data_IF_952934297213
#
_entry.id   IF_952934297213
#
_cell.length_a   1.000
_cell.length_b   1.000
_cell.length_c   1.000
_cell.angle_alpha   90.00
_cell.angle_beta   90.00
_cell.angle_gamma   90.00
#
_symmetry.space_group_name_H-M   'P 1'
#
loop_
_entity.id
_entity.type
_entity.pdbx_description
1 polymer ?
#
# COMPACT_ATOMS: atom_id res chain seq x y z
N UNK A 1 -28.47 -25.82 14.62
CA UNK A 1 -28.01 -25.03 16.12
C UNK A 1 -26.90 -23.97 15.68
N UNK A 2 -27.95 -23.00 15.58
CA UNK A 2 -27.89 -22.23 16.83
C UNK A 2 -26.64 -20.81 17.05
N UNK A 3 -26.49 -19.91 16.53
CA UNK A 3 -26.31 -18.38 17.18
C UNK A 3 -24.95 -18.37 18.01
N UNK A 4 -24.41 -19.69 18.54
CA UNK A 4 -23.08 -19.05 18.69
C UNK A 4 -21.88 -19.02 18.49
N UNK A 5 -21.84 -18.86 17.00
CA UNK A 5 -20.68 -18.20 15.81
C UNK A 5 -20.56 -16.75 15.57
N UNK A 6 -21.17 -16.18 16.23
CA UNK A 6 -21.38 -14.49 16.06
C UNK A 6 -20.82 -13.90 17.17
N UNK A 7 -19.97 -14.29 18.04
CA UNK A 7 -20.18 -13.79 19.22
C UNK A 7 -18.33 -13.48 19.80
N UNK A 8 -17.94 -15.04 18.88
CA UNK A 8 -16.15 -14.76 18.96
C UNK A 8 -15.30 -14.35 18.36
N UNK A 9 -15.52 -13.19 17.75
CA UNK A 9 -14.85 -12.49 17.00
C UNK A 9 -14.50 -11.05 17.60
N UNK A 10 -14.79 -10.53 18.73
CA UNK A 10 -14.61 -9.21 19.35
C UNK A 10 -13.88 -9.11 20.69
N UNK A 11 -12.88 -9.91 20.88
CA UNK A 11 -11.60 -9.64 21.88
C UNK A 11 -10.66 -9.12 21.17
N UNK A 12 -10.26 -8.66 20.18
CA UNK A 12 -9.29 -8.12 19.56
C UNK A 12 -9.32 -7.10 18.68
N UNK A 13 -9.35 -5.45 19.30
CA UNK A 13 -9.08 -4.47 18.32
C UNK A 13 -7.56 -4.00 18.50
N UNK A 14 -7.30 -4.29 16.59
CA UNK A 14 -5.88 -3.61 16.90
C UNK A 14 -5.96 -1.57 15.99
N UNK A 15 -4.96 -1.08 16.27
CA UNK A 15 -5.01 0.07 15.15
C UNK A 15 -3.55 0.64 15.21
N UNK A 16 -3.46 1.41 14.93
CA UNK A 16 -2.28 2.41 15.08
C UNK A 16 -2.53 3.43 14.70
N UNK A 17 -1.67 4.74 16.14
CA UNK A 17 -1.85 6.09 16.04
C UNK A 17 -0.58 6.96 16.31
N UNK A 18 -0.53 8.08 15.81
CA UNK A 18 0.65 8.72 16.44
C UNK A 18 1.08 8.34 17.97
N UNK A 19 2.07 8.60 18.27
CA UNK A 19 2.67 8.34 19.86
C UNK A 19 1.59 9.70 20.73
N UNK A 20 1.69 11.26 20.40
CA UNK A 20 1.71 12.24 20.91
C UNK A 20 -0.20 11.45 21.48
N UNK A 21 -0.64 10.49 20.54
CA UNK A 21 -2.41 10.36 20.97
C UNK A 21 -2.53 9.22 21.61
N UNK A 22 -1.63 8.57 22.03
CA UNK A 22 -1.41 7.06 22.75
C UNK A 22 -1.57 7.05 24.45
N UNK A 23 -2.20 8.38 24.47
CA UNK A 23 -2.15 9.14 26.34
C UNK A 23 -3.49 8.35 26.75
N UNK A 24 -3.34 7.89 28.26
CA UNK A 24 -5.07 8.30 28.37
C UNK A 24 -5.53 9.67 28.07
N UNK A 25 -5.43 10.75 28.46
CA UNK A 25 -5.88 12.10 28.43
C UNK A 25 -6.66 12.05 27.01
N UNK A 26 -5.78 11.69 25.59
CA UNK A 26 -5.91 11.75 24.17
C UNK A 26 -7.63 10.56 24.04
N UNK A 27 -7.19 9.53 24.67
CA UNK A 27 -8.55 8.49 24.38
C UNK A 27 -9.56 9.03 25.33
N UNK A 28 -9.15 9.47 26.44
CA UNK A 28 -10.85 9.67 27.30
C UNK A 28 -10.99 11.04 26.61
N UNK A 29 -10.86 12.20 26.38
CA UNK A 29 -11.19 13.29 25.79
C UNK A 29 -11.61 13.15 24.00
N UNK A 30 -11.08 12.08 23.60
CA UNK A 30 -11.00 11.27 22.43
C UNK A 30 -10.69 12.51 21.33
N UNK A 31 -9.62 12.54 21.24
CA UNK A 31 -8.81 14.19 20.91
C UNK A 31 -7.50 13.85 20.36
N UNK A 32 -6.96 13.62 19.26
CA UNK A 32 -5.74 13.50 18.72
C UNK A 32 -5.29 14.75 18.09
N UNK A 33 -4.87 15.56 18.38
CA UNK A 33 -4.40 17.02 17.70
C UNK A 33 -3.15 17.48 18.71
N UNK A 34 -1.90 16.82 18.34
CA UNK A 34 -0.91 17.15 19.15
C UNK A 34 -0.51 18.25 18.80
N UNK A 35 0.16 18.68 19.67
CA UNK A 35 0.91 20.54 19.90
C UNK A 35 2.24 20.47 19.11
N UNK A 36 1.89 21.58 18.05
CA UNK A 36 2.95 21.96 17.37
C UNK A 36 3.18 23.66 17.89
N UNK A 37 5.00 23.94 18.35
CA UNK A 37 4.59 24.96 18.99
C UNK A 37 3.88 25.51 19.88
N UNK A 38 3.07 25.08 20.73
CA UNK A 38 2.31 25.08 21.89
C UNK A 38 0.72 25.28 21.40
N UNK A 39 0.61 25.15 20.20
CA UNK A 39 -0.38 25.04 19.61
C UNK A 39 -1.17 23.75 19.17
N UNK A 40 -2.42 23.48 19.18
CA UNK A 40 -2.88 21.97 18.64
C UNK A 40 -2.57 22.20 17.05
N UNK A 41 -2.55 21.34 16.43
CA UNK A 41 -2.31 20.82 15.04
C UNK A 41 -1.28 22.73 14.27
N UNK A 42 -0.72 23.03 15.37
CA UNK A 42 0.17 24.12 14.55
C UNK A 42 -0.92 25.76 14.46
N UNK A 43 -2.09 25.53 14.75
CA UNK A 43 -2.85 26.49 14.33
C UNK A 43 -2.85 28.30 14.97
N UNK A 44 -1.53 28.37 15.78
CA UNK A 44 -0.97 30.08 15.85
C UNK A 44 0.02 30.22 14.81
N UNK A 45 0.42 29.22 14.47
CA UNK A 45 1.59 28.84 13.36
C UNK A 45 0.97 29.40 11.76
N UNK A 46 -0.50 29.21 11.55
CA UNK A 46 -0.98 29.45 10.39
C UNK A 46 -1.13 27.71 9.69
N UNK A 47 -0.90 26.61 10.45
CA UNK A 47 -0.49 25.36 9.98
C UNK A 47 -2.05 24.73 10.05
N UNK A 48 -2.93 24.51 10.72
CA UNK A 48 -3.97 23.57 10.68
C UNK A 48 -4.72 24.22 11.99
N UNK A 49 -5.78 22.92 12.50
CA UNK A 49 -6.63 23.41 13.84
C UNK A 49 -7.12 21.71 13.79
N UNK A 50 -7.23 21.76 14.84
CA UNK A 50 -8.47 20.46 15.89
C UNK A 50 -9.70 20.77 15.12
N UNK A 51 -9.86 19.73 14.44
CA UNK A 51 -11.33 19.69 13.63
C UNK A 51 -12.25 18.51 14.45
N UNK A 52 -13.31 18.84 14.46
CA UNK A 52 -14.36 17.14 14.47
C UNK A 52 -14.00 16.28 13.22
N UNK A 53 -14.08 15.48 13.55
CA UNK A 53 -14.30 14.16 12.73
C UNK A 53 -15.86 14.40 11.83
N UNK A 54 -15.89 14.25 10.53
CA UNK A 54 -17.11 14.47 9.82
C UNK A 54 -18.18 13.45 10.21
N UNK A 55 -17.86 12.18 10.57
CA UNK A 55 -18.78 11.02 11.42
C UNK A 55 -18.70 11.67 12.65
N UNK A 56 -18.73 12.36 13.27
CA UNK A 56 -18.68 12.49 14.62
C UNK A 56 -20.35 11.80 14.98
N UNK A 57 -20.85 12.64 14.70
CA UNK A 57 -22.13 12.53 15.03
C UNK A 57 -23.18 11.12 14.36
N UNK A 58 -22.55 10.28 13.53
CA UNK A 58 -22.87 9.16 13.01
C UNK A 58 -22.78 8.07 13.98
N UNK A 59 -23.26 6.68 14.09
CA UNK A 59 -23.55 5.60 15.06
C UNK A 59 -21.93 5.13 14.70
N UNK A 60 -21.58 4.96 15.81
CA UNK A 60 -19.86 4.00 15.82
C UNK A 60 -20.79 2.68 14.92
N UNK A 61 -19.98 2.27 13.91
CA UNK A 61 -19.54 1.37 13.39
C UNK A 61 -19.36 -0.06 13.96
N UNK A 62 -20.01 -1.50 13.81
CA UNK A 62 -19.37 -2.86 14.44
C UNK A 62 -17.74 -2.95 14.40
N UNK A 63 -17.13 -2.46 12.72
CA UNK A 63 -15.97 -2.43 12.18
C UNK A 63 -15.31 -1.32 12.73
N UNK A 64 -14.27 -1.13 13.38
CA UNK A 64 -13.46 -0.14 14.07
C UNK A 64 -12.89 0.53 12.53
N UNK A 65 -12.34 -0.14 11.31
CA UNK A 65 -11.82 0.47 10.27
C UNK A 65 -13.09 1.24 9.12
N UNK A 66 -14.51 1.14 9.22
CA UNK A 66 -15.67 2.02 8.83
C UNK A 66 -15.65 3.16 9.67
N UNK A 67 -15.76 4.66 9.10
CA UNK A 67 -15.60 5.40 9.26
C UNK A 67 -13.92 6.08 10.15
N UNK A 68 -12.94 5.68 10.07
CA UNK A 68 -11.98 5.71 10.94
C UNK A 68 -11.54 7.10 10.79
N UNK A 69 -10.76 7.55 11.74
CA UNK A 69 -10.62 6.82 13.27
C UNK A 69 -11.49 6.99 14.33
N UNK A 70 -12.97 7.11 14.22
CA UNK A 70 -14.00 7.23 14.93
C UNK A 70 -14.35 6.92 16.40
N UNK A 71 -14.19 5.48 16.27
CA UNK A 71 -14.07 4.90 17.62
C UNK A 71 -13.33 5.15 18.70
N UNK A 72 -12.03 5.71 18.02
CA UNK A 72 -10.84 5.71 19.00
C UNK A 72 -11.33 7.58 19.14
N UNK A 73 -10.95 8.24 17.86
CA UNK A 73 -11.62 9.95 18.23
C UNK A 73 -11.81 10.83 16.94
N UNK A 74 -12.90 11.90 18.04
CA UNK A 74 -13.70 12.53 17.98
C UNK A 74 -13.17 13.80 16.83
N UNK A 75 -12.05 14.19 17.14
CA UNK A 75 -11.29 15.47 16.98
C UNK A 75 -10.00 14.84 16.57
N UNK A 76 -9.60 15.62 15.04
CA UNK A 76 -8.30 14.92 14.70
C UNK A 76 -7.85 16.54 13.94
N UNK A 77 -6.27 16.58 13.84
CA UNK A 77 -5.15 17.77 12.95
C UNK A 77 -6.51 17.59 11.52
N UNK A 78 -6.59 18.93 10.82
CA UNK A 78 -6.91 19.13 9.48
C UNK A 78 -5.67 20.46 9.45
N UNK A 79 -4.91 20.16 8.25
CA UNK A 79 -4.10 20.80 8.08
C UNK A 79 -4.46 22.21 6.86
N UNK A 80 -3.89 23.27 6.40
CA UNK A 80 -4.14 24.24 5.55
C UNK A 80 -2.66 24.03 4.95
N UNK A 81 -3.16 24.12 3.50
CA UNK A 81 -2.19 24.58 2.40
C UNK A 81 -1.62 23.09 2.02
N UNK A 82 0.19 23.28 2.45
CA UNK A 82 0.84 22.31 2.01
C UNK A 82 1.25 21.83 3.18
N UNK A 83 0.84 22.20 4.65
CA UNK A 83 1.07 21.14 5.34
C UNK A 83 0.71 20.25 5.72
N UNK A 84 1.08 18.93 6.27
CA UNK A 84 0.62 17.63 6.86
C UNK A 84 1.24 17.17 7.49
N UNK A 85 0.96 16.03 7.71
CA UNK A 85 1.55 15.41 9.57
C UNK A 85 0.01 15.01 10.02
N UNK A 86 0.09 14.65 11.26
CA UNK A 86 -0.51 14.63 12.34
C UNK A 86 -1.12 15.34 12.96
N UNK A 87 -0.20 15.86 12.44
CA UNK A 87 0.38 17.63 13.53
C UNK A 87 0.43 18.71 12.96
N UNK A 88 0.40 18.72 11.57
CA UNK A 88 0.46 19.28 10.88
C UNK A 88 2.10 20.31 10.71
N UNK A 89 3.21 19.17 11.08
CA UNK A 89 4.08 19.80 11.25
C UNK A 89 5.30 19.53 10.13
N UNK A 90 4.52 18.42 9.29
CA UNK A 90 5.01 17.85 7.91
C UNK A 90 4.82 18.77 6.80
N UNK A 91 5.17 18.53 5.31
CA UNK A 91 4.53 18.83 3.83
C UNK A 91 4.25 17.49 3.65
N UNK A 92 2.92 18.28 2.47
CA UNK A 92 2.26 17.84 1.81
C UNK A 92 3.47 16.46 0.93
N UNK A 93 2.99 15.69 0.20
CA UNK A 93 3.98 14.74 -0.64
C UNK A 93 4.39 15.76 -1.99
N UNK A 94 5.21 16.25 -2.87
CA UNK A 94 5.99 16.96 -3.49
C UNK A 94 5.89 18.24 -2.55
N UNK A 95 6.23 18.47 -1.86
CA UNK A 95 6.43 19.67 -0.96
C UNK A 95 7.81 20.01 0.26
N UNK A 96 8.71 20.40 0.46
CA UNK A 96 9.06 20.72 1.41
C UNK A 96 9.64 21.91 1.86
N UNK A 97 10.76 22.26 2.81
CA UNK A 97 11.24 23.45 3.89
C UNK A 97 10.07 23.32 4.80
N UNK A 98 10.51 24.42 5.77
CA UNK A 98 10.02 25.29 6.70
C UNK A 98 8.63 25.67 6.75
N UNK A 99 8.09 25.85 5.41
CA UNK A 99 6.62 26.35 5.33
C UNK A 99 6.32 26.03 4.35
N UNK A 100 6.68 24.69 3.77
CA UNK A 100 5.72 24.23 2.51
C UNK A 100 5.70 24.66 1.88
N UNK A 101 7.12 25.55 1.28
CA UNK A 101 7.02 26.54 -0.29
C UNK A 101 7.74 25.72 -1.22
N UNK A 102 8.73 24.94 -0.81
CA UNK A 102 9.60 24.16 -1.93
C UNK A 102 9.34 23.34 -2.21
N UNK A 103 9.28 23.34 -3.92
CA UNK A 103 8.96 21.42 -4.44
C UNK A 103 9.63 20.55 -4.05
N UNK A 104 9.69 19.32 -3.90
CA UNK A 104 10.57 18.21 -3.65
C UNK A 104 9.81 16.90 -4.51
N UNK A 105 10.86 16.45 -5.22
CA UNK A 105 10.58 15.40 -6.65
C UNK A 105 11.68 14.51 -6.51
N UNK A 106 10.99 12.86 -6.70
CA UNK A 106 12.23 11.85 -6.81
C UNK A 106 11.92 11.29 -8.27
N UNK A 107 12.66 10.80 -9.05
CA UNK A 107 12.02 9.39 -10.08
C UNK A 107 12.43 8.51 -9.69
N UNK A 108 11.64 7.84 -9.81
CA UNK A 108 11.32 6.04 -9.21
C UNK A 108 11.97 5.64 -10.46
N UNK A 109 12.99 4.68 -10.26
CA UNK A 109 13.67 3.89 -11.26
C UNK A 109 13.16 2.67 -11.44
N UNK A 110 13.58 1.68 -12.56
CA UNK A 110 13.37 0.23 -12.10
C UNK A 110 14.41 -0.17 -11.52
N UNK A 111 14.01 -1.37 -10.50
CA UNK A 111 15.11 -1.73 -9.18
C UNK A 111 16.37 -2.09 -10.00
N UNK A 112 16.56 -2.30 -11.34
CA UNK A 112 17.66 -3.35 -11.93
C UNK A 112 18.73 -2.16 -13.30
N UNK A 113 18.08 -0.62 -13.13
CA UNK A 113 18.63 0.55 -13.52
C UNK A 113 19.30 1.45 -12.41
N UNK A 114 19.07 0.87 -11.08
CA UNK A 114 19.72 1.62 -10.44
C UNK A 114 21.20 1.25 -10.28
N UNK A 115 22.17 1.99 -9.97
CA UNK A 115 23.31 2.28 -9.63
C UNK A 115 23.95 0.89 -8.56
N UNK A 116 24.97 0.47 -8.46
CA UNK A 116 25.27 -0.03 -7.08
C UNK A 116 24.88 0.64 -5.68
N UNK A 117 25.63 2.37 -5.95
CA UNK A 117 25.39 3.03 -4.94
C UNK A 117 23.82 3.62 -4.61
N UNK A 118 23.01 3.42 -5.43
CA UNK A 118 21.76 3.73 -5.01
C UNK A 118 21.28 2.36 -4.39
N UNK A 119 21.07 0.78 -5.03
CA UNK A 119 21.16 -0.08 -4.49
C UNK A 119 21.20 -0.56 -3.15
N UNK A 120 22.86 -0.17 -2.65
CA UNK A 120 23.21 -0.29 -1.24
C UNK A 120 22.40 0.62 -0.85
N UNK A 121 22.24 1.88 -1.28
CA UNK A 121 21.34 2.73 -0.21
C UNK A 121 20.15 2.43 0.22
N UNK A 122 19.18 2.05 -0.99
CA UNK A 122 18.30 1.98 -0.76
C UNK A 122 18.02 0.41 0.36
N UNK A 123 18.58 -0.65 0.47
CA UNK A 123 18.59 -1.75 1.01
C UNK A 123 19.06 -1.25 2.57
N UNK A 124 20.35 -0.63 2.56
CA UNK A 124 20.55 -0.30 4.26
C UNK A 124 19.17 0.70 4.88
N UNK A 125 18.69 1.75 3.80
CA UNK A 125 17.96 2.05 4.04
C UNK A 125 16.78 1.27 5.05
N UNK A 126 16.35 0.29 3.53
CA UNK A 126 15.06 -0.48 4.67
C UNK A 126 15.98 -1.64 5.85
N UNK A 127 17.42 -1.47 5.68
CA UNK A 127 17.28 -2.60 6.73
C UNK A 127 17.44 -1.73 8.42
N UNK A 128 17.57 -0.23 8.73
CA UNK A 128 17.74 0.57 9.07
C UNK A 128 16.47 0.51 10.03
N UNK A 129 15.33 0.87 8.85
CA UNK A 129 13.78 0.47 8.76
C UNK A 129 13.30 -0.81 10.08
N UNK A 130 13.74 -1.66 9.99
CA UNK A 130 14.04 -3.08 10.07
C UNK A 130 14.07 -2.70 11.65
N UNK A 131 14.80 -2.57 11.93
CA UNK A 131 15.67 -2.49 13.39
C UNK A 131 15.40 -1.31 14.28
N UNK A 132 14.93 -0.09 13.49
CA UNK A 132 15.00 1.53 14.30
C UNK A 132 13.55 1.67 14.56
N UNK A 133 13.04 1.58 15.93
CA UNK A 133 11.66 1.26 16.66
C UNK A 133 11.36 3.03 15.84
N UNK A 134 9.70 3.06 15.33
CA UNK A 134 9.21 4.54 14.99
C UNK A 134 9.07 5.47 15.86
N UNK A 135 9.65 6.71 16.25
CA UNK A 135 9.73 7.61 16.36
C UNK A 135 8.23 8.36 16.74
N UNK A 136 7.28 8.03 15.86
CA UNK A 136 5.99 8.27 15.06
C UNK A 136 4.66 8.20 15.56
N UNK A 137 5.20 6.68 15.74
CA UNK A 137 3.60 6.21 15.79
C UNK A 137 3.72 4.87 16.74
N UNK A 138 2.72 4.30 17.34
CA UNK A 138 2.39 2.93 18.11
C UNK A 138 1.77 2.03 17.41
N UNK A 139 1.40 0.88 17.74
CA UNK A 139 0.45 -0.30 17.60
C UNK A 139 -0.34 -0.62 19.02
N UNK A 140 -1.99 -0.06 18.50
CA UNK A 140 -2.74 -0.46 19.68
C UNK A 140 -3.42 -2.16 19.93
N UNK A 141 -2.94 -2.79 20.61
CA UNK A 141 -3.64 -4.16 20.81
C UNK A 141 -4.96 -3.77 22.05
N UNK A 142 -5.98 -4.23 21.93
CA UNK A 142 -6.85 -3.89 22.85
C UNK A 142 -7.87 -5.48 22.92
N UNK A 143 -8.02 -5.83 24.06
CA UNK A 143 -9.17 -6.74 23.88
C UNK A 143 -10.63 -6.85 23.59
N UNK A 144 -11.25 -5.67 24.69
CA UNK A 144 -12.28 -5.00 24.09
C UNK A 144 -12.45 -3.13 24.26
N UNK A 145 -11.88 -2.53 22.86
CA UNK A 145 -12.31 -1.11 23.40
C UNK A 145 -13.40 -0.04 24.17
N UNK A 146 -14.43 -0.94 24.37
CA UNK A 146 -15.85 -0.42 24.97
C UNK A 146 -15.35 -0.43 26.62
N UNK A 147 -14.15 -0.94 27.20
CA UNK A 147 -13.72 -0.98 28.45
C UNK A 147 -12.46 -0.19 28.72
N UNK A 148 -12.68 0.88 29.54
CA UNK A 148 -12.10 1.83 29.58
C UNK A 148 -10.46 1.00 30.20
N UNK A 149 -8.97 1.69 29.84
CA UNK A 149 -8.30 1.16 30.24
C UNK A 149 -7.53 -0.02 30.04
N UNK A 150 -8.61 -0.54 28.56
CA UNK A 150 -8.29 -2.02 27.85
C UNK A 150 -7.03 -1.86 26.17
N UNK A 151 -6.86 -0.31 26.50
CA UNK A 151 -5.87 -0.56 25.28
C UNK A 151 -4.39 -0.68 25.58
N UNK A 152 -3.73 -1.30 25.20
CA UNK A 152 -1.91 -1.35 24.94
C UNK A 152 -1.32 -0.88 23.82
N UNK A 153 -0.45 0.04 24.37
CA UNK A 153 0.45 0.37 23.18
C UNK A 153 1.69 -0.33 23.19
N UNK A 154 1.91 -0.50 21.94
CA UNK A 154 3.41 -1.34 21.80
C UNK A 154 4.19 -0.17 20.49
N UNK A 155 5.29 -0.69 20.95
CA UNK A 155 6.70 0.13 20.69
C UNK A 155 6.77 -1.24 19.13
N UNK A 156 7.24 -0.62 18.10
CA UNK A 156 7.30 -1.10 16.96
C UNK A 156 8.60 -0.86 15.79
N UNK A 157 9.22 -1.11 15.00
CA UNK A 157 10.56 -0.66 13.89
C UNK A 157 9.69 0.16 13.09
N UNK A 158 9.77 1.11 12.38
CA UNK A 158 9.27 1.54 11.57
C UNK A 158 8.84 0.49 10.25
N UNK A 159 9.92 -0.50 9.98
CA UNK A 159 9.32 -1.66 8.95
C UNK A 159 7.97 -2.45 9.56
N UNK A 160 8.50 -2.83 10.97
CA UNK A 160 7.10 -4.10 11.02
C UNK A 160 6.36 -2.77 11.70
N UNK A 161 5.85 -1.31 11.52
CA UNK A 161 4.76 -0.76 11.72
C UNK A 161 3.86 -0.86 10.09
N UNK A 162 4.86 -0.91 9.15
CA UNK A 162 4.64 -0.83 7.80
C UNK A 162 3.70 -2.60 7.65
N UNK A 163 4.49 -3.82 7.89
CA UNK A 163 4.04 -4.53 8.07
C UNK A 163 2.71 -4.63 8.55
N UNK A 164 2.45 -3.90 10.18
CA UNK A 164 1.49 -4.82 10.88
C UNK A 164 0.20 -3.34 10.14
N UNK A 165 0.63 -2.42 9.47
CA UNK A 165 -0.72 -1.67 8.65
C UNK A 165 -1.26 -2.29 7.84
N UNK A 166 -0.74 -3.03 6.87
CA UNK A 166 -0.95 -3.68 5.64
C UNK A 166 -1.98 -5.25 6.08
N UNK A 167 -1.21 -5.78 7.24
CA UNK A 167 -1.98 -7.07 8.01
C UNK A 167 -3.12 -6.57 8.44
N UNK A 168 -3.47 -5.32 9.13
CA UNK A 168 -4.85 -4.95 9.94
C UNK A 168 -5.78 -4.52 8.89
N UNK A 169 -5.30 -3.45 7.52
CA UNK A 169 -6.52 -3.01 6.81
C UNK A 169 -6.52 -4.71 6.12
N UNK A 170 -5.89 -5.70 5.95
CA UNK A 170 -6.44 -6.94 5.32
C UNK A 170 -7.40 -7.69 5.40
N UNK A 171 -7.42 -7.82 7.37
CA UNK A 171 -8.91 -8.83 7.51
C UNK A 171 -9.66 -8.15 6.86
N UNK A 172 -10.77 -9.35 6.93
CA UNK A 172 -11.88 -9.39 6.45
C UNK A 172 -12.89 -8.10 7.38
N UNK A 173 -13.54 -7.55 7.23
CA UNK A 173 -14.75 -6.24 8.09
C UNK A 173 -15.68 -7.69 8.62
N UNK A 174 -15.81 -7.11 9.55
CA UNK A 174 -17.16 -7.86 10.28
C UNK A 174 -18.56 -8.59 9.39
N UNK A 175 -18.69 -9.51 9.01
CA UNK A 175 -19.86 -10.07 8.36
C UNK A 175 -19.38 -9.95 6.82
N UNK A 176 -18.13 -9.34 6.29
CA UNK A 176 -18.32 -9.29 5.19
C UNK A 176 -16.84 -9.63 4.06
N UNK A 177 -16.51 -10.59 3.31
CA UNK A 177 -15.72 -11.54 2.21
C UNK A 177 -14.36 -9.93 1.89
N UNK A 178 -15.12 -8.55 2.25
CA UNK A 178 -13.87 -7.50 2.04
C UNK A 178 -13.00 -7.05 3.04
N UNK A 179 -12.29 -5.75 2.55
CA UNK A 179 -11.34 -5.52 3.67
C UNK A 179 -10.89 -4.06 3.11
N UNK A 180 -10.04 -3.10 3.94
CA UNK A 180 -10.09 -1.98 3.90
C UNK A 180 -8.72 -1.97 2.37
N UNK A 181 -7.85 -2.77 2.17
CA UNK A 181 -6.99 -2.61 1.08
C UNK A 181 -7.04 -2.99 0.17
N UNK A 182 -8.14 -4.16 -0.07
CA UNK A 182 -8.01 -5.11 -1.04
C UNK A 182 -9.87 -5.43 -1.40
N UNK A 183 -9.76 -6.32 -2.60
CA UNK A 183 -11.30 -6.69 -2.77
C UNK A 183 -12.21 -6.00 -3.48
N UNK A 184 -11.67 -4.11 -3.36
CA UNK A 184 -12.97 -3.52 -3.97
C UNK A 184 -11.93 -2.05 -4.37
N UNK A 185 -12.95 -1.12 -4.83
CA UNK A 185 -12.44 0.52 -5.23
C UNK A 185 -11.03 0.88 -4.59
N UNK A 186 -11.11 0.69 -3.32
CA UNK A 186 -10.03 1.14 -2.61
C UNK A 186 -8.67 0.91 -2.92
N UNK A 187 -8.51 -0.51 -3.41
CA UNK A 187 -7.30 -1.41 -3.14
C UNK A 187 -6.16 -0.55 -3.86
N UNK A 188 -5.59 0.08 -4.93
CA UNK A 188 -4.79 1.05 -5.57
C UNK A 188 -4.57 2.41 -5.04
N UNK A 189 -5.49 2.74 -4.64
CA UNK A 189 -5.35 4.20 -3.75
C UNK A 189 -5.06 4.01 -2.43
N UNK A 190 -5.28 2.70 -1.64
CA UNK A 190 -4.97 2.71 -0.77
C UNK A 190 -3.07 1.91 -0.20
N UNK A 191 -2.87 1.49 -1.58
CA UNK A 191 -1.47 0.73 -1.74
C UNK A 191 -0.59 2.56 -2.16
N UNK A 192 -0.97 3.33 -2.84
CA UNK A 192 -0.39 4.47 -2.88
C UNK A 192 0.12 5.22 -1.93
N UNK A 193 -1.21 5.54 -0.66
CA UNK A 193 -1.19 5.80 0.45
C UNK A 193 -0.14 5.18 1.51
N UNK A 194 -0.48 3.63 0.83
CA UNK A 194 0.69 2.71 2.15
C UNK A 194 2.13 3.15 1.49
N UNK A 195 2.69 3.60 0.55
CA UNK A 195 3.98 3.56 -0.44
C UNK A 195 4.33 4.88 0.00
N UNK A 196 3.16 5.62 -0.36
CA UNK A 196 3.72 7.00 0.48
C UNK A 196 4.07 7.77 1.95
N UNK A 197 3.66 6.59 2.69
CA UNK A 197 3.54 6.52 3.95
C UNK A 197 5.31 6.09 4.45
N UNK A 198 5.30 5.02 3.81
CA UNK A 198 6.58 4.24 4.42
C UNK A 198 8.38 4.91 3.91
N UNK A 199 7.31 5.63 2.55
CA UNK A 199 8.95 6.32 2.24
C UNK A 199 8.90 7.36 2.99
N UNK A 200 8.24 8.59 3.34
CA UNK A 200 8.02 9.00 4.43
C UNK A 200 8.96 8.79 5.59
N UNK A 201 8.36 7.94 6.17
CA UNK A 201 9.00 6.82 7.30
C UNK A 201 10.22 7.01 7.23
N UNK A 202 10.60 6.39 6.51
CA UNK A 202 12.24 6.49 6.01
C UNK A 202 13.02 7.35 5.93
N UNK A 203 12.30 8.71 5.04
CA UNK A 203 12.64 9.99 4.86
C UNK A 203 13.72 10.42 6.09
N UNK A 204 12.11 10.17 7.00
CA UNK A 204 12.22 10.66 8.48
C UNK A 204 13.53 10.22 9.14
N UNK A 205 13.45 8.73 9.23
CA UNK A 205 14.50 7.84 9.65
C UNK A 205 15.50 8.50 9.33
N UNK A 206 16.20 8.11 8.58
CA UNK A 206 17.44 8.37 7.39
C UNK A 206 17.89 9.51 7.15
N UNK A 207 16.97 10.96 7.40
CA UNK A 207 17.50 11.89 6.94
C UNK A 207 17.80 11.92 5.05
N UNK A 208 17.91 10.96 4.52
CA UNK A 208 17.93 11.37 3.42
C UNK A 208 16.62 11.33 2.60
N UNK A 209 15.99 13.34 2.20
CA UNK A 209 15.09 13.34 1.73
C UNK A 209 14.90 12.80 0.31
N UNK A 210 16.08 12.42 -0.69
CA UNK A 210 15.69 11.74 -1.76
C UNK A 210 15.61 10.10 -2.27
N UNK A 211 15.46 9.77 -0.89
CA UNK A 211 14.54 8.12 -0.93
C UNK A 211 13.65 8.01 -1.40
N UNK A 212 13.88 6.97 -2.15
CA UNK A 212 12.38 6.77 -3.15
C UNK A 212 12.43 5.12 -3.19
N UNK A 213 10.99 4.32 -3.48
CA UNK A 213 10.98 2.60 -3.63
C UNK A 213 11.07 2.40 -5.39
N UNK A 214 11.92 1.72 -5.49
CA UNK A 214 12.14 1.77 -7.25
C UNK A 214 10.88 0.40 -7.43
N UNK A 215 10.57 0.55 -8.40
CA UNK A 215 9.72 -0.36 -8.96
C UNK A 215 10.16 -1.66 -9.69
N UNK A 216 9.84 -2.55 -9.60
CA UNK A 216 10.17 -4.25 -10.24
C UNK A 216 8.92 -4.42 -11.60
N UNK A 217 9.75 -4.19 -12.56
CA UNK A 217 9.01 -4.56 -13.94
C UNK A 217 9.00 -6.33 -14.05
N UNK A 218 8.34 -6.76 -13.36
CA UNK A 218 7.92 -8.16 -13.27
C UNK A 218 7.71 -8.82 -14.97
N UNK A 219 7.09 -8.01 -15.85
CA UNK A 219 6.78 -8.24 -17.24
C UNK A 219 8.19 -8.75 -17.96
N UNK A 220 9.20 -7.79 -17.84
CA UNK A 220 10.57 -7.80 -18.62
C UNK A 220 11.42 -9.51 -18.10
N UNK A 221 10.45 -10.36 -17.44
CA UNK A 221 11.32 -11.60 -16.83
C UNK A 221 10.12 -12.85 -17.01
N UNK A 222 11.26 -13.88 -16.84
CA UNK A 222 10.46 -15.23 -16.94
C UNK A 222 10.88 -15.70 -15.37
N UNK A 223 11.66 -15.02 -14.77
CA UNK A 223 12.16 -15.62 -13.25
C UNK A 223 11.88 -14.55 -12.23
N UNK A 224 12.38 -14.44 -11.00
CA UNK A 224 12.82 -13.37 -10.00
C UNK A 224 14.18 -12.99 -10.47
N UNK A 225 14.41 -12.04 -11.00
CA UNK A 225 15.81 -11.34 -11.05
C UNK A 225 16.48 -10.85 -9.91
N UNK A 226 15.63 -10.73 -9.31
CA UNK A 226 15.82 -9.41 -7.99
C UNK A 226 15.96 -10.42 -6.35
N UNK A 227 16.00 -12.12 -6.86
CA UNK A 227 15.92 -12.59 -6.22
C UNK A 227 17.57 -13.04 -6.09
N UNK A 228 18.51 -12.46 -5.79
CA UNK A 228 19.91 -12.52 -5.62
C UNK A 228 20.43 -11.74 -4.13
N UNK A 229 21.56 -12.38 -4.23
CA UNK A 229 22.34 -11.66 -3.11
C UNK A 229 22.86 -10.43 -3.02
N UNK A 230 22.85 -9.30 -4.66
CA UNK A 230 22.77 -8.37 -4.53
C UNK A 230 21.87 -7.53 -4.54
N UNK A 231 20.54 -8.06 -4.54
CA UNK A 231 19.07 -6.98 -4.07
C UNK A 231 18.59 -7.90 -2.83
N UNK A 232 17.41 -8.72 -3.12
CA UNK A 232 16.80 -9.51 -1.42
C UNK A 232 16.87 -10.53 -1.06
N UNK A 233 18.43 -11.13 -1.50
CA UNK A 233 18.54 -12.22 -1.22
C UNK A 233 18.27 -13.42 -2.22
N UNK A 234 19.15 -14.80 -2.64
CA UNK A 234 19.17 -15.64 -3.37
C UNK A 234 18.64 -16.57 -2.34
N UNK A 235 17.80 -17.82 -3.17
CA UNK A 235 16.69 -18.70 -2.47
C UNK A 235 17.89 -19.78 -2.86
N UNK A 236 17.12 -20.33 -1.26
CA UNK A 236 17.76 -22.08 -1.18
C UNK A 236 16.71 -22.89 -1.58
N UNK A 237 17.10 -24.09 -1.77
CA UNK A 237 16.33 -25.39 -2.37
C UNK A 237 14.75 -25.84 -1.19
N UNK A 238 15.45 -25.03 0.20
CA UNK A 238 14.25 -25.33 1.36
C UNK A 238 13.45 -23.57 1.40
N UNK A 239 13.37 -23.15 0.56
CA UNK A 239 12.97 -21.18 0.03
C UNK A 239 13.30 -20.61 0.99
N UNK A 240 14.49 -20.95 1.49
CA UNK A 240 15.48 -19.96 2.50
C UNK A 240 15.89 -19.23 1.93
N UNK A 241 15.94 -17.60 2.34
CA UNK A 241 17.01 -16.75 1.93
C UNK A 241 18.06 -17.09 2.15
N UNK A 242 19.09 -16.98 1.01
CA UNK A 242 20.74 -17.15 1.26
C UNK A 242 21.18 -16.51 2.46
N UNK A 243 22.00 -17.14 3.36
CA UNK A 243 22.89 -16.43 4.62
C UNK A 243 23.63 -16.10 4.70
N UNK A 244 24.23 -15.39 3.35
CA UNK A 244 24.86 -14.42 3.09
C UNK A 244 24.24 -13.39 2.94
N UNK A 245 22.70 -13.21 2.36
CA UNK A 245 21.62 -12.35 2.37
C UNK A 245 21.17 -12.06 4.12
N UNK A 246 21.70 -10.30 4.12
CA UNK A 246 20.62 -9.81 5.42
C UNK A 246 19.61 -9.83 5.26
N UNK A 247 18.73 -10.01 4.58
CA UNK A 247 17.44 -10.90 4.61
C UNK A 247 17.31 -12.01 5.01
N UNK A 248 18.20 -12.31 5.45
CA UNK A 248 17.88 -14.34 6.00
C UNK A 248 17.97 -13.79 7.46
N UNK A 249 18.49 -13.09 7.98
CA UNK A 249 17.89 -12.62 9.65
C UNK A 249 16.91 -11.71 9.76
N UNK A 250 15.57 -11.66 8.50
CA UNK A 250 14.43 -10.95 8.83
C UNK A 250 13.79 -12.09 9.48
N UNK A 251 13.05 -11.53 10.52
CA UNK A 251 11.94 -11.85 11.10
C UNK A 251 10.84 -11.36 11.07
N UNK A 252 9.87 -12.76 10.51
CA UNK A 252 8.72 -12.46 9.89
C UNK A 252 7.72 -12.13 11.34
N UNK A 253 6.66 -10.93 10.89
CA UNK A 253 5.57 -10.83 11.90
C UNK A 253 4.34 -11.30 11.71
N UNK A 254 4.00 -12.46 12.04
CA UNK A 254 3.04 -13.52 12.09
C UNK A 254 1.95 -13.14 13.23
N UNK A 255 0.72 -13.23 12.62
CA UNK A 255 -1.05 -13.21 14.02
C UNK A 255 -0.83 -14.72 14.13
N UNK A 256 -0.38 -15.95 14.06
CA UNK A 256 -0.98 -17.19 14.50
C UNK A 256 -0.37 -17.53 15.93
N UNK A 257 -1.49 -17.72 16.77
CA UNK A 257 -1.96 -17.77 18.32
C UNK A 257 -1.12 -17.03 19.03
N UNK A 258 -1.18 -16.08 19.08
CA UNK A 258 -0.77 -14.91 20.36
C UNK A 258 -0.97 -14.10 20.24
N UNK A 259 -1.45 -12.84 19.17
CA UNK A 259 -1.90 -11.61 19.18
C UNK A 259 -0.25 -10.94 18.56
N UNK A 260 1.05 -11.02 17.33
CA UNK A 260 1.81 -9.79 17.50
C UNK A 260 2.61 -9.80 18.68
N UNK A 261 2.44 -10.94 19.52
CA UNK A 261 4.04 -10.80 20.52
C UNK A 261 5.21 -10.41 20.33
N UNK A 262 4.95 -8.84 21.13
CA UNK A 262 6.20 -8.63 22.00
C UNK A 262 6.26 -9.37 23.07
N UNK A 263 7.17 -10.63 23.34
CA UNK A 263 7.10 -11.98 24.46
C UNK A 263 6.22 -12.78 23.93
N UNK A 264 6.58 -13.74 23.90
CA UNK A 264 7.02 -14.77 24.91
C UNK A 264 7.72 -16.14 23.77
N UNK A 265 8.57 -17.04 24.82
CA UNK A 265 9.85 -18.34 24.06
C UNK A 265 8.66 -19.45 23.97
N UNK A 266 8.56 -19.53 22.67
CA UNK A 266 8.36 -21.06 22.60
C UNK A 266 8.22 -20.96 20.61
N UNK A 267 9.24 -21.60 20.32
CA UNK A 267 9.63 -21.36 18.87
C UNK A 267 9.57 -20.05 18.06
N UNK A 268 10.95 -19.09 17.77
CA UNK A 268 10.72 -17.63 17.60
C UNK A 268 10.22 -17.22 15.99
N UNK A 269 10.20 -15.90 16.13
CA UNK A 269 9.48 -15.80 14.76
C UNK A 269 9.89 -16.27 13.46
N UNK A 270 9.39 -16.80 12.78
CA UNK A 270 9.65 -17.80 10.96
C UNK A 270 10.24 -16.58 10.31
N UNK A 271 11.44 -17.19 9.75
CA UNK A 271 12.42 -16.28 8.81
C UNK A 271 11.67 -16.20 7.57
N UNK A 272 11.75 -14.63 6.82
CA UNK A 272 11.43 -14.56 5.64
C UNK A 272 11.73 -16.50 4.56
N UNK A 273 10.47 -17.03 4.02
CA UNK A 273 10.36 -17.93 3.13
C UNK A 273 10.31 -17.65 1.42
N UNK A 274 10.86 -17.82 0.57
CA UNK A 274 10.44 -17.62 -0.82
C UNK A 274 10.94 -18.71 -1.48
N UNK A 275 10.15 -18.97 -2.73
CA UNK A 275 10.28 -20.46 -3.15
C UNK A 275 9.28 -19.98 -4.86
N UNK A 276 10.00 -18.62 -5.99
CA UNK A 276 9.76 -18.30 -7.07
C UNK A 276 9.53 -19.29 -7.57
N UNK A 277 8.00 -19.28 -8.32
CA UNK A 277 7.90 -20.46 -9.54
C UNK A 277 7.77 -22.11 -8.89
N UNK A 278 7.86 -22.28 -7.80
CA UNK A 278 7.90 -23.54 -7.67
C UNK A 278 6.56 -23.54 -6.95
N UNK A 279 5.51 -22.57 -6.64
CA UNK A 279 4.31 -23.34 -6.59
C UNK A 279 4.00 -24.07 -7.71
N UNK A 280 2.82 -25.40 -7.38
CA UNK A 280 2.46 -26.29 -8.75
C UNK A 280 1.46 -26.03 -9.75
N UNK A 281 1.19 -24.91 -9.52
CA UNK A 281 -0.33 -24.02 -10.08
C UNK A 281 0.75 -22.75 -10.43
N UNK A 282 1.07 -21.65 -9.97
CA UNK A 282 1.75 -20.75 -9.94
C UNK A 282 2.86 -20.50 -10.25
N UNK A 283 3.35 -21.07 -11.50
CA UNK A 283 4.69 -20.97 -11.91
C UNK A 283 5.30 -19.75 -12.88
N UNK A 284 4.72 -18.87 -13.26
CA UNK A 284 4.96 -17.72 -13.93
C UNK A 284 4.26 -16.52 -13.61
N UNK A 285 5.31 -14.84 -13.83
CA UNK A 285 4.59 -14.26 -13.55
C UNK A 285 3.97 -13.52 -15.27
N UNK A 286 3.28 -12.92 -14.56
CA UNK A 286 2.27 -12.03 -15.73
C UNK A 286 2.91 -11.21 -16.99
N UNK A 287 2.80 -11.11 -17.80
CA UNK A 287 3.18 -10.95 -19.29
C UNK A 287 2.82 -9.39 -19.58
N UNK A 288 3.79 -8.96 -20.54
CA UNK A 288 3.50 -7.42 -21.39
C UNK A 288 1.77 -7.99 -21.65
N UNK A 289 1.45 -8.74 -22.62
CA UNK A 289 0.11 -8.43 -22.92
C UNK A 289 -0.84 -8.60 -22.05
N UNK A 290 -0.60 -9.26 -20.72
CA UNK A 290 -1.64 -9.07 -19.31
C UNK A 290 -1.25 -8.02 -18.97
N UNK A 291 -0.20 -6.93 -19.00
CA UNK A 291 -0.67 -5.37 -18.90
C UNK A 291 -1.31 -4.70 -19.57
N UNK A 292 -1.30 -4.91 -21.08
CA UNK A 292 -1.73 -4.54 -22.57
C UNK A 292 -3.43 -4.55 -22.18
N UNK A 293 -3.94 -5.89 -22.18
CA UNK A 293 -4.72 -5.77 -21.78
C UNK A 293 -5.77 -5.67 -20.39
N UNK A 294 -5.15 -5.40 -19.54
CA UNK A 294 -5.72 -4.65 -18.04
C UNK A 294 -5.77 -3.42 -18.52
N UNK A 295 -4.46 -2.46 -19.11
CA UNK A 295 -4.68 -1.18 -19.37
C UNK A 295 -5.86 -0.60 -20.43
N UNK A 296 -6.30 -1.60 -21.36
CA UNK A 296 -7.00 -1.22 -22.16
C UNK A 296 -8.65 -1.04 -21.59
N UNK A 297 -9.16 -1.23 -20.00
CA UNK A 297 -10.23 -1.57 -19.23
C UNK A 297 -10.90 -0.34 -18.87
N UNK A 298 -11.94 0.21 -20.15
CA UNK A 298 -11.80 1.47 -19.81
C UNK A 298 -12.57 2.46 -18.57
N UNK A 299 -13.04 1.47 -17.98
CA UNK A 299 -13.94 1.86 -16.11
C UNK A 299 -12.91 1.13 -15.00
N UNK A 300 -12.44 2.35 -14.14
CA UNK A 300 -11.65 2.00 -13.17
C UNK A 300 -13.12 1.02 -12.36
N UNK A 301 -14.04 0.54 -11.90
CA UNK A 301 -14.45 -0.28 -11.38
C UNK A 301 -15.99 -0.43 -11.70
N UNK A 302 -16.65 -1.40 -11.40
CA UNK A 302 -17.80 -1.70 -11.38
C UNK A 302 -18.51 -2.57 -10.94
N UNK A 303 -19.91 -2.77 -10.89
CA UNK A 303 -20.61 -2.97 -10.06
C UNK A 303 -20.54 -4.93 -10.20
N UNK A 304 -20.57 -5.55 -8.37
CA UNK A 304 -20.96 -5.28 -7.55
C UNK A 304 -19.32 -4.51 -6.31
N UNK A 305 -18.81 -4.41 -6.64
CA UNK A 305 -17.27 -3.58 -6.65
C UNK A 305 -16.90 -4.24 -5.65
N UNK A 306 -16.72 -5.45 -5.96
CA UNK A 306 -15.82 -6.67 -5.66
C UNK A 306 -14.97 -7.18 -6.11
N UNK A 307 -14.01 -8.38 -5.92
CA UNK A 307 -13.43 -9.65 -6.49
C UNK A 307 -14.30 -10.22 -7.85
N UNK A 308 -15.35 -10.04 -7.92
CA UNK A 308 -16.56 -10.78 -9.09
C UNK A 308 -16.56 -9.91 -9.85
N UNK A 309 -16.50 -8.49 -9.70
CA UNK A 309 -16.47 -7.44 -10.63
C UNK A 309 -16.00 -7.56 -11.81
N UNK A 310 -16.66 -7.47 -13.23
CA UNK A 310 -16.07 -7.57 -14.69
C UNK A 310 -16.01 -6.50 -15.39
N UNK A 311 -15.01 -6.67 -16.35
CA UNK A 311 -15.10 -5.01 -16.95
C UNK A 311 -14.33 -3.78 -16.30
N UNK A 312 -13.99 -4.39 -14.93
CA UNK A 312 -13.09 -3.35 -13.87
C UNK A 312 -11.51 -3.34 -13.89
N UNK A 313 -10.93 -2.47 -14.23
CA UNK A 313 -9.27 -2.11 -14.39
C UNK A 313 -8.71 -2.47 -13.05
N UNK A 314 -9.59 -2.04 -12.00
CA UNK A 314 -8.97 -2.07 -10.62
C UNK A 314 -9.67 -4.06 -10.20
N UNK A 315 -9.95 -4.19 -11.02
CA UNK A 315 -10.17 -6.11 -10.38
C UNK A 315 -9.65 -6.63 -11.47
N UNK A 316 -8.85 -6.51 -12.59
CA UNK A 316 -8.22 -7.16 -13.00
C UNK A 316 -6.92 -7.04 -13.03
N UNK A 317 -6.26 -5.48 -12.67
CA UNK A 317 -5.07 -5.20 -12.28
C UNK A 317 -4.92 -5.95 -10.58
N UNK A 318 -5.79 -5.95 -9.46
CA UNK A 318 -5.55 -6.59 -8.49
C UNK A 318 -5.65 -8.24 -8.37
N UNK A 319 -5.92 -8.46 -9.83
CA UNK A 319 -5.50 -10.00 -10.38
C UNK A 319 -6.68 -10.79 -10.44
N UNK A 320 -7.87 -10.38 -9.59
CA UNK A 320 -9.41 -11.20 -9.51
C UNK A 320 -10.16 -11.50 -11.05
N UNK A 321 -10.22 -10.97 -11.95
CA UNK A 321 -10.35 -10.78 -13.44
C UNK A 321 -9.29 -11.80 -14.37
N UNK A 322 -9.45 -12.60 -14.30
CA UNK A 322 -8.73 -13.55 -15.47
C UNK A 322 -8.55 -12.82 -16.53
N UNK A 323 -7.39 -13.48 -17.54
CA UNK A 323 -7.83 -13.89 -18.72
C UNK A 323 -7.86 -15.06 -19.40
N UNK A 324 -8.57 -15.17 -19.79
CA UNK A 324 -8.95 -16.85 -20.76
C UNK A 324 -7.67 -17.14 -21.77
N UNK A 325 -6.83 -17.74 -21.13
CA UNK A 325 -5.64 -17.96 -21.60
C UNK A 325 -5.42 -19.81 -21.19
N UNK A 326 -4.13 -20.14 -22.21
CA UNK A 326 -3.65 -21.31 -21.99
C UNK A 326 -2.91 -21.31 -20.59
N UNK A 327 -2.82 -20.58 -19.57
CA UNK A 327 -2.33 -20.79 -18.11
C UNK A 327 -3.11 -21.56 -17.32
N UNK A 328 -4.73 -20.77 -17.77
CA UNK A 328 -5.89 -21.07 -17.15
C UNK A 328 -5.27 -21.19 -15.10
N UNK A 329 -4.92 -20.13 -15.10
CA UNK A 329 -5.25 -19.31 -13.58
C UNK A 329 -6.02 -18.61 -12.91
N UNK A 330 -6.28 -19.00 -11.76
CA UNK A 330 -7.22 -18.47 -11.21
C UNK A 330 -6.88 -17.19 -10.23
N UNK A 331 -5.81 -16.80 -11.12
CA UNK A 331 -4.35 -15.34 -10.19
C UNK A 331 -4.13 -14.62 -11.46
N UNK A 332 -3.99 -13.34 -11.72
CA UNK A 332 -3.54 -12.60 -12.66
C UNK A 332 -2.98 -11.69 -11.97
N UNK A 333 -2.04 -10.43 -12.54
CA UNK A 333 -1.39 -9.08 -12.82
C UNK A 333 -0.69 -9.53 -10.98
N UNK A 334 -1.15 -8.59 -10.14
CA UNK A 334 -1.14 -8.42 -8.69
C UNK A 334 -1.20 -9.39 -7.67
N UNK A 335 -1.94 -10.19 -8.11
CA UNK A 335 -2.23 -11.07 -7.46
C UNK A 335 -1.35 -12.74 -7.81
N UNK A 336 -1.19 -12.89 -8.95
CA UNK A 336 -0.13 -13.57 -9.74
C UNK A 336 1.19 -13.44 -9.38
N UNK A 337 1.37 -12.31 -8.86
CA UNK A 337 3.18 -12.12 -8.53
C UNK A 337 3.21 -12.74 -7.20
N UNK A 338 2.23 -11.99 -6.42
CA UNK A 338 2.71 -12.72 -5.12
C UNK A 338 2.34 -14.33 -4.73
N UNK A 339 1.74 -15.09 -6.03
CA UNK A 339 1.48 -16.85 -5.55
C UNK A 339 2.18 -16.66 -6.21
N UNK A 340 3.61 -16.23 -7.33
CA UNK A 340 4.57 -16.61 -8.17
C UNK A 340 5.73 -16.87 -6.98
N UNK A 341 5.89 -15.96 -6.11
CA UNK A 341 6.81 -16.06 -4.83
C UNK A 341 6.93 -16.52 -4.43
N UNK A 342 5.83 -17.39 -4.17
CA UNK A 342 5.45 -18.16 -2.73
C UNK A 342 6.39 -18.15 -1.40
N UNK A 343 5.55 -18.50 -0.48
CA UNK A 343 6.27 -18.70 0.69
C UNK A 343 5.60 -17.64 1.71
N UNK A 344 6.45 -16.53 1.81
CA UNK A 344 6.02 -15.63 3.04
C UNK A 344 5.15 -14.20 1.82
N UNK A 345 5.40 -14.00 0.59
CA UNK A 345 4.58 -13.19 -0.40
C UNK A 345 2.93 -13.51 -0.73
N UNK A 346 2.95 -14.39 -0.25
CA UNK A 346 1.98 -15.68 -0.95
C UNK A 346 0.89 -15.16 -0.04
N UNK A 347 0.91 -15.14 1.16
CA UNK A 347 -0.03 -14.57 2.21
C UNK A 347 -0.42 -13.62 2.61
N UNK A 348 -1.39 -13.34 2.33
CA UNK A 348 -1.67 -11.51 2.51
C UNK A 348 -1.70 -10.97 4.03
N UNK A 349 -1.64 -11.79 5.26
CA UNK A 349 -1.36 -11.00 6.36
C UNK A 349 0.42 -10.87 6.32
N UNK A 350 1.18 -12.04 5.58
CA UNK A 350 2.55 -11.67 5.81
C UNK A 350 3.20 -11.20 4.89
N UNK A 351 2.23 -11.22 3.45
CA UNK A 351 3.00 -10.68 2.99
C UNK A 351 4.22 -9.25 2.85
N UNK A 352 3.80 -8.38 3.52
CA UNK A 352 4.37 -6.91 3.64
C UNK A 352 5.59 -7.06 4.09
N UNK A 353 6.18 -8.08 4.48
CA UNK A 353 7.20 -8.78 5.86
C UNK A 353 8.52 -9.12 5.04
N UNK A 354 8.29 -9.29 3.35
CA UNK A 354 9.23 -9.31 2.35
C UNK A 354 9.11 -7.97 1.88
N UNK A 355 10.41 -7.68 1.69
CA UNK A 355 10.92 -5.90 1.19
C UNK A 355 10.63 -5.72 -0.30
N UNK A 356 10.74 -7.03 -1.56
CA UNK A 356 9.94 -6.96 -2.61
C UNK A 356 8.32 -6.98 -2.91
N UNK A 357 7.53 -6.99 -1.84
CA UNK A 357 6.46 -6.17 -1.77
C UNK A 357 6.19 -5.09 -2.26
N UNK A 358 7.01 -3.84 -1.51
CA UNK A 358 7.21 -2.54 -1.86
C UNK A 358 7.29 -2.16 -3.22
N UNK A 359 8.27 -3.04 -4.10
CA UNK A 359 8.67 -3.03 -5.25
C UNK A 359 7.64 -3.13 -6.39
N UNK A 360 6.79 -4.16 -6.12
CA UNK A 360 5.94 -4.77 -6.79
C UNK A 360 4.64 -3.92 -6.53
N UNK A 361 4.14 -3.27 -5.26
CA UNK A 361 3.31 -2.33 -5.17
C UNK A 361 3.46 -1.32 -5.92
N UNK A 362 5.16 -0.32 -5.95
CA UNK A 362 5.70 0.23 -6.65
C UNK A 362 5.11 0.07 -8.01
N UNK A 363 5.26 -0.96 -8.75
CA UNK A 363 4.97 -1.14 -10.44
C UNK A 363 3.66 -1.08 -10.54
N UNK A 364 2.92 -1.60 -9.95
CA UNK A 364 0.92 -1.59 -9.44
C UNK A 364 0.80 0.33 -9.51
N UNK A 365 1.32 0.68 -8.80
CA UNK A 365 1.12 2.10 -8.80
C UNK A 365 1.62 3.25 -9.86
N UNK A 366 2.81 2.22 -10.70
CA UNK A 366 3.10 2.74 -11.89
C UNK A 366 2.35 2.83 -12.86
N UNK A 367 1.42 1.29 -13.22
CA UNK A 367 0.44 1.01 -13.62
C UNK A 367 -1.15 2.26 -13.82
N UNK A 368 -1.05 2.20 -12.29
CA UNK A 368 -2.39 3.04 -11.93
C UNK A 368 -2.09 4.48 -12.51
N UNK A 369 -1.02 4.78 -12.62
CA UNK A 369 -0.88 6.59 -13.00
C UNK A 369 -0.87 6.54 -14.42
N UNK A 370 -0.33 5.14 -14.93
CA UNK A 370 -0.36 5.89 -16.67
C UNK A 370 -1.91 5.34 -17.13
N UNK A 371 -2.43 4.43 -16.33
CA UNK A 371 -4.22 4.37 -16.67
C UNK A 371 -4.95 5.49 -16.31
N UNK A 372 -4.58 6.45 -16.06
CA UNK A 372 -5.49 7.70 -15.24
C UNK A 372 -5.05 9.00 -16.05
N UNK A 373 -3.93 8.55 -16.82
CA UNK A 373 -3.39 9.58 -17.74
C UNK A 373 -4.13 9.65 -18.99
N UNK A 374 -4.54 7.87 -19.33
CA UNK A 374 -4.76 7.75 -20.70
C UNK A 374 -6.54 7.81 -20.45
N UNK A 375 -6.76 7.83 -19.14
CA UNK A 375 -8.34 7.54 -19.10
C UNK A 375 -8.91 8.90 -17.93
N UNK A 376 -8.55 10.24 -18.29
CA UNK A 376 -8.98 11.19 -17.58
C UNK A 376 -10.32 11.28 -17.10
N UNK A 377 -11.43 10.85 -17.99
CA UNK A 377 -12.52 10.86 -17.85
C UNK A 377 -13.27 9.99 -16.69
N UNK A 378 -12.52 9.03 -16.20
CA UNK A 378 -12.82 7.93 -15.30
C UNK A 378 -13.15 8.61 -13.99
N UNK A 379 -14.02 8.04 -13.14
CA UNK A 379 -14.29 8.51 -11.77
C UNK A 379 -14.54 7.20 -10.97
N UNK A 380 -13.75 7.51 -9.44
CA UNK A 380 -14.14 6.89 -8.61
C UNK A 380 -15.52 6.62 -8.13
N UNK A 381 -15.83 5.15 -8.25
CA UNK A 381 -17.59 4.82 -8.01
C UNK A 381 -18.10 5.55 -6.97
N UNK A 382 -19.48 6.54 -6.94
CA UNK A 382 -20.27 6.60 -5.69
C UNK A 382 -21.82 5.85 -6.52
N UNK A 383 -21.22 4.64 -5.03
CA UNK A 383 -22.75 4.10 -4.95
C UNK A 383 -22.18 3.34 -3.69
N UNK A 384 -24.11 3.08 -3.64
CA UNK A 384 -24.63 2.23 -2.49
C UNK A 384 -23.52 0.58 -1.96
N UNK A 385 -23.48 0.22 -3.27
CA UNK A 385 -22.54 -1.50 -3.85
C UNK A 385 -21.26 -1.07 -2.97
N UNK A 386 -20.82 -0.13 -3.26
CA UNK A 386 -19.57 -0.05 -2.90
C UNK A 386 -19.53 -0.31 -1.21
N UNK A 387 -18.77 -0.97 -0.51
CA UNK A 387 -18.28 -1.52 0.68
C UNK A 387 -18.15 0.14 1.67
N UNK A 388 -19.16 0.12 2.93
CA UNK A 388 -19.14 1.77 3.61
C UNK A 388 -17.57 2.25 3.60
N UNK A 389 -16.58 1.40 4.10
CA UNK A 389 -15.05 1.79 3.93
C UNK A 389 -14.40 2.18 2.92
N UNK A 390 -14.64 1.81 2.03
CA UNK A 390 -14.36 1.59 0.05
C UNK A 390 -14.99 2.94 -0.57
N UNK A 391 -15.74 3.19 0.21
CA UNK A 391 -16.55 4.77 -0.61
C UNK A 391 -15.62 5.96 -0.57
N UNK A 392 -15.48 6.29 -1.90
CA UNK A 392 -14.80 7.59 -2.23
C UNK A 392 -14.45 8.57 -0.87
N UNK A 393 -15.36 9.00 0.03
CA UNK A 393 -15.14 9.58 1.02
C UNK A 393 -14.92 9.23 2.33
N UNK A 394 -14.95 7.73 2.54
CA UNK A 394 -14.23 7.09 3.53
C UNK A 394 -13.08 7.47 3.56
N UNK A 395 -12.84 7.48 4.54
CA UNK A 395 -10.88 7.47 5.38
C UNK A 395 -10.71 6.09 5.28
N UNK A 396 -9.23 5.92 4.52
CA UNK A 396 -8.57 4.68 4.95
C UNK A 396 -8.11 4.37 5.80
N UNK A 397 -8.50 3.60 6.52
CA UNK A 397 -8.43 2.78 7.44
C UNK A 397 -6.40 2.06 7.54
N UNK A 398 -5.34 2.55 8.56
CA UNK A 398 -5.33 2.95 9.58
C UNK A 398 -4.67 4.53 9.58
N UNK A 399 -4.76 4.79 8.55
CA UNK A 399 -3.32 6.51 7.75
C UNK A 399 -3.78 7.62 9.27
N UNK A 400 -2.90 8.12 9.62
CA UNK A 400 -2.60 9.04 9.88
C UNK A 400 -1.82 10.10 9.05
N UNK A 401 -1.91 11.39 9.04
CA UNK A 401 -3.39 12.04 8.88
C UNK A 401 -4.14 11.37 8.10
N UNK A 402 -5.24 11.90 8.20
CA UNK A 402 -6.59 11.16 7.39
C UNK A 402 -6.89 10.92 6.30
N UNK A 403 -6.58 10.34 5.28
CA UNK A 403 -7.00 10.04 3.60
C UNK A 403 -8.33 9.36 3.41
N UNK A 404 -8.96 9.90 2.31
CA UNK A 404 -10.21 9.54 2.02
C UNK A 404 -9.64 8.40 0.55
N UNK A 405 -10.83 7.79 0.70
CA UNK A 405 -10.40 6.73 -0.79
C UNK A 405 -9.74 7.32 -1.90
N UNK A 406 -10.25 8.59 -2.65
CA UNK A 406 -10.64 9.79 -3.42
C UNK A 406 -9.55 10.87 -3.26
N UNK A 407 -9.17 10.75 -1.63
CA UNK A 407 -8.09 11.97 -1.67
C UNK A 407 -7.13 12.46 -3.19
N UNK A 408 -6.30 11.17 -3.29
CA UNK A 408 -5.45 11.46 -4.60
C UNK A 408 -6.14 10.98 -6.02
N UNK A 409 -7.37 11.01 -6.12
CA UNK A 409 -8.12 11.25 -7.37
C UNK A 409 -7.70 11.96 -7.81
N UNK A 410 -7.56 12.44 -9.03
CA UNK A 410 -7.50 13.24 -9.98
C UNK A 410 -6.25 14.57 -9.95
N UNK A 411 -5.42 13.71 -8.55
CA UNK A 411 -3.59 13.88 -8.53
C UNK A 411 -2.72 13.16 -8.88
N UNK A 412 -1.91 13.54 -10.10
CA UNK A 412 -0.84 13.20 -10.88
C UNK A 412 0.16 12.91 -10.07
N UNK A 413 1.28 11.36 -10.00
CA UNK A 413 2.52 11.74 -9.63
C UNK A 413 3.29 12.72 -9.58
N UNK A 414 3.45 13.45 -10.19
CA UNK A 414 4.64 14.65 -10.63
C UNK A 414 4.01 15.51 -9.10
N UNK A 415 2.49 15.87 -9.31
CA UNK A 415 1.99 16.41 -8.56
C UNK A 415 1.94 15.99 -6.52
N UNK A 416 2.45 14.98 -6.56
CA UNK A 416 2.60 14.06 -5.33
C UNK A 416 3.80 13.92 -5.13
N UNK A 417 5.00 14.63 -6.22
CA UNK A 417 6.47 14.89 -5.64
C UNK A 417 7.22 13.83 -6.26
N UNK A 418 6.93 13.01 -7.09
CA UNK A 418 7.27 11.89 -8.09
C UNK A 418 6.93 11.77 -9.18
N UNK A 419 8.01 10.68 -10.22
CA UNK A 419 7.70 10.06 -11.11
C UNK A 419 8.16 8.93 -11.41
N UNK A 420 7.82 8.51 -12.77
CA UNK A 420 8.18 7.04 -13.06
C UNK A 420 9.22 7.28 -13.99
N UNK A 421 10.37 6.55 -13.71
CA UNK A 421 10.93 6.66 -15.01
C UNK A 421 10.93 5.29 -15.59
N UNK A 422 10.82 5.82 -17.14
CA UNK A 422 11.08 4.05 -17.89
C UNK A 422 12.10 3.62 -17.88
N UNK A 423 11.98 2.31 -18.06
CA UNK A 423 13.53 1.64 -18.09
C UNK A 423 14.25 1.87 -18.79
N UNK A 424 15.28 2.03 -18.73
CA UNK A 424 16.51 2.34 -19.87
C UNK A 424 16.45 1.29 -21.20
N UNK A 425 16.40 0.31 -21.04
CA UNK A 425 16.29 -0.68 -22.05
C UNK A 425 14.92 -1.18 -22.97
N UNK A 426 14.93 -0.42 -24.05
CA UNK A 426 13.53 -0.74 -24.78
C UNK A 426 13.01 -2.09 -24.37
N UNK A 427 11.69 -1.85 -24.83
CA UNK A 427 11.08 -3.43 -24.87
C UNK A 427 11.42 -4.22 -26.26
N UNK A 428 12.03 -5.56 -25.91
CA UNK A 428 12.39 -5.68 -27.39
C UNK A 428 10.96 -6.10 -28.08
N UNK A 429 10.77 -5.93 -29.36
CA UNK A 429 9.45 -5.76 -30.01
C UNK A 429 8.63 -7.15 -30.11
N UNK A 430 7.52 -7.56 -30.06
CA UNK A 430 6.86 -8.36 -29.62
C UNK A 430 7.47 -9.04 -31.32
N UNK A 431 7.43 -10.41 -31.38
CA UNK A 431 7.71 -10.93 -32.49
C UNK A 431 6.55 -11.45 -33.59
N UNK A 432 6.48 -10.41 -34.41
CA UNK A 432 5.31 -10.21 -35.27
C UNK A 432 5.29 -11.91 -35.67
N UNK A 433 4.79 -12.91 -35.13
CA UNK A 433 4.26 -14.07 -35.75
C UNK A 433 3.78 -13.52 -37.07
N UNK A 434 4.28 -13.47 -37.83
CA UNK A 434 3.77 -13.09 -39.22
C UNK A 434 2.66 -14.23 -39.94
N UNK A 435 1.34 -13.61 -40.06
CA UNK A 435 0.53 -13.15 -41.30
C UNK A 435 -0.58 -12.42 -41.11
N UNK A 436 -0.59 -11.17 -41.38
CA UNK A 436 -1.79 -10.80 -42.62
C UNK A 436 -1.34 -9.71 -43.60
N UNK A 437 -2.04 -10.03 -44.68
CA UNK A 437 -1.67 -9.02 -45.57
C UNK A 437 -1.60 -7.75 -46.13
N UNK A 438 -1.16 -7.33 -46.75
CA UNK A 438 -1.46 -5.90 -46.83
C UNK A 438 -3.10 -5.51 -47.67
N UNK A 439 -3.23 -4.27 -46.57
CA UNK A 439 -4.31 -3.82 -47.32
C UNK A 439 -3.99 -2.11 -46.60
N UNK A 440 -3.73 -1.22 -47.86
CA UNK A 440 -3.03 -0.13 -48.15
C UNK A 440 -4.21 1.21 -47.47
N UNK A 441 -3.62 1.78 -46.39
CA UNK A 441 -4.36 3.16 -45.91
C UNK A 441 -3.52 4.09 -46.21
N UNK A 442 -4.84 4.55 -46.96
CA UNK A 442 -4.61 5.79 -47.78
C UNK A 442 -4.69 6.99 -46.99
N UNK A 443 -3.39 7.75 -47.13
CA UNK A 443 -3.03 9.51 -46.35
C UNK A 443 -3.76 10.30 -46.95
N UNK A 444 -4.61 10.60 -45.69
CA UNK A 444 -5.42 12.06 -46.23
C UNK A 444 -5.34 13.09 -44.76
N UNK A 445 -4.19 13.54 -45.94
CA UNK A 445 -3.96 15.04 -45.22
C UNK A 445 -2.41 15.90 -45.60
N UNK A 446 -2.55 16.59 -46.86
CA UNK A 446 -1.99 17.70 -46.81
C UNK A 446 -1.56 18.13 -47.96
N UNK A 447 -3.25 19.11 -48.39
CA UNK A 447 -2.60 20.51 -49.51
C UNK A 447 -3.17 21.37 -48.92
N UNK A 448 -2.65 22.40 -48.27
CA UNK A 448 -3.10 23.50 -48.28
C UNK A 448 -1.45 24.52 -47.82
N UNK A 449 -1.24 24.97 -49.34
CA UNK A 449 0.04 26.06 -49.45
C UNK A 449 -0.04 26.53 -50.85
N UNK A 450 -0.89 27.19 -51.83
CA UNK A 450 -0.42 27.47 -52.97
C UNK A 450 -2.02 28.10 -53.63
#
# INVERSE_FOLDING_TARGET
>A
ATINSVLKSVCCVDAQFPRPCTTPEALQTRTCCPLLNGSPCGFSSGRGVCAPHPARDLPKPVDYRVNWPRVFYDSVCTCWGNYDGYDCSQCLPGWTGSQCLQRHHVERKEITDLSDSERETFISSLHQAKHSPSGRYMILTSNDTTVVGNSVFHNTSVYDLYVWMHYYSAKSYAGSENNAAHRGPAFIFWHRVFLLFIEREIRELTGNQDFYIPYWDWTRTNHCNICTNEYFGGVGQDGRIDSTSQFSKWKVRSPYLGIICIHSDAAGPAHLIRNPGKDPVYKTLPTAADVEDTMATALFDTPPFDKTSRKSFRNKLEGFEFPSDSRDLNASMHNLVHRYLNGTMSLVPTAANDPIFMLHHSFVDKLLETWLQDHGEATYPDSDHVHPAQRAQAYMAPFFPLRTNNYYWGRDTQSLGYSYKEHSLSRPAARNSGTRGAAGRHDCKNILNN
#
